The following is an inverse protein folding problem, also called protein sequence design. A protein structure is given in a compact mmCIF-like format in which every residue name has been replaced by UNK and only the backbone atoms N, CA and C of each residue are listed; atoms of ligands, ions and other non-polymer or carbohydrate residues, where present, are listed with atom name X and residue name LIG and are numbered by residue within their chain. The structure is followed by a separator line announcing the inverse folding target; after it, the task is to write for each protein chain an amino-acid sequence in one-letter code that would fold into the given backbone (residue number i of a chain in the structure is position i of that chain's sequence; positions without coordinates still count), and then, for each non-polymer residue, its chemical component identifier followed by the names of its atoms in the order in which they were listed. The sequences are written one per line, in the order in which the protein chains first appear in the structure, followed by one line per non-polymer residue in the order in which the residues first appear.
data_IF_220082365526
#
_entry.id   IF_220082365526
#
_cell.length_a   1.000
_cell.length_b   1.000
_cell.length_c   1.000
_cell.angle_alpha   90.00
_cell.angle_beta   90.00
_cell.angle_gamma   90.00
#
_symmetry.space_group_name_H-M   'P 1'
#
loop_
_entity.id
_entity.type
_entity.pdbx_description
1 polymer ?
#
# COMPACT_ATOMS: atom_id res chain seq x y z
N UNK A 1 -15.99 8.60 0.66
CA UNK A 1 -15.95 7.70 0.29
C UNK A 1 -16.39 7.64 -1.27
N UNK A 2 -17.75 7.34 -0.71
CA UNK A 2 -19.37 6.41 -1.32
C UNK A 2 -19.30 7.57 -2.40
N UNK A 3 -19.25 8.49 -2.62
CA UNK A 3 -19.38 9.51 -3.68
C UNK A 3 -18.60 8.93 -5.16
N UNK A 4 -17.08 8.60 -4.63
CA UNK A 4 -16.27 8.17 -5.76
C UNK A 4 -16.78 7.14 -6.48
N UNK A 5 -17.36 5.90 -5.75
CA UNK A 5 -17.86 4.53 -6.05
C UNK A 5 -18.78 4.47 -6.51
N UNK A 6 -20.15 5.47 -6.07
CA UNK A 6 -21.03 5.91 -7.18
C UNK A 6 -20.91 6.64 -8.29
N UNK A 7 -19.98 7.45 -8.38
CA UNK A 7 -19.39 8.01 -9.51
C UNK A 7 -18.84 6.98 -10.73
N UNK A 8 -17.91 6.25 -10.33
CA UNK A 8 -17.21 5.15 -11.25
C UNK A 8 -18.20 4.29 -11.55
N UNK A 9 -19.20 3.51 -10.55
CA UNK A 9 -20.21 2.74 -11.12
C UNK A 9 -21.29 3.90 -12.44
N UNK A 10 -21.75 4.82 -12.05
CA UNK A 10 -22.12 5.61 -12.70
C UNK A 10 -21.66 5.56 -14.17
N UNK A 11 -20.29 5.91 -14.78
CA UNK A 11 -19.40 5.69 -15.77
C UNK A 11 -18.97 4.46 -16.65
N UNK A 12 -19.83 3.27 -15.63
CA UNK A 12 -19.43 1.94 -15.69
C UNK A 12 -18.27 1.77 -15.94
N UNK A 13 -17.43 2.15 -15.24
CA UNK A 13 -16.25 1.63 -14.21
C UNK A 13 -16.72 0.03 -12.97
N UNK A 14 -15.58 -0.65 -12.82
CA UNK A 14 -15.51 -1.34 -11.86
C UNK A 14 -14.84 -0.89 -11.08
N UNK A 15 -15.28 -0.52 -9.52
CA UNK A 15 -14.31 0.19 -8.97
C UNK A 15 -14.01 -0.88 -7.69
N UNK A 16 -12.46 -0.73 -7.16
CA UNK A 16 -11.84 -1.63 -6.32
C UNK A 16 -11.09 -0.68 -5.24
N UNK A 17 -11.64 -1.06 -3.76
CA UNK A 17 -11.31 -0.10 -2.75
C UNK A 17 -9.67 -0.73 -2.56
N UNK A 18 -8.62 0.16 -2.28
CA UNK A 18 -7.45 -0.15 -1.02
C UNK A 18 -7.46 0.21 0.00
N UNK A 19 -7.21 -0.58 1.18
CA UNK A 19 -6.78 -0.66 2.28
C UNK A 19 -5.46 0.42 2.49
N UNK A 20 -5.55 1.66 3.29
CA UNK A 20 -3.98 2.68 3.48
C UNK A 20 -3.40 1.91 4.06
N UNK A 21 -1.75 1.54 3.41
CA UNK A 21 -0.52 1.42 4.31
C UNK A 21 -0.07 2.50 5.10
N UNK A 22 0.52 1.48 6.46
CA UNK A 22 0.59 2.23 8.13
C UNK A 22 2.45 2.88 7.58
N UNK A 23 2.31 3.18 8.85
CA UNK A 23 3.45 4.29 8.36
C UNK A 23 4.88 3.01 8.91
N UNK A 24 6.43 3.40 8.28
CA UNK A 24 7.46 2.27 9.27
C UNK A 24 7.60 2.53 10.66
N UNK A 25 6.68 2.66 11.51
CA UNK A 25 6.88 3.13 13.00
C UNK A 25 6.65 1.26 13.63
N UNK A 26 7.73 1.56 14.74
CA UNK A 26 7.82 -0.29 15.41
C UNK A 26 8.05 0.11 16.69
N UNK A 27 7.60 -0.35 17.83
CA UNK A 27 7.68 -0.32 19.41
C UNK A 27 8.92 -0.59 19.63
N UNK A 28 9.75 -0.14 20.83
CA UNK A 28 10.72 -0.43 21.75
C UNK A 28 11.24 -1.80 21.46
N UNK A 29 10.08 -2.79 21.07
CA UNK A 29 9.96 -4.05 21.04
C UNK A 29 10.67 -4.54 20.24
N UNK A 30 10.69 -3.94 19.01
CA UNK A 30 11.07 -4.15 17.57
C UNK A 30 9.61 -4.97 16.52
N UNK A 31 8.82 -4.58 17.29
CA UNK A 31 6.93 -4.73 16.56
C UNK A 31 6.46 -3.64 15.86
N UNK A 32 6.12 -4.11 14.54
CA UNK A 32 5.23 -2.84 13.75
C UNK A 32 3.70 -2.58 14.88
N UNK A 33 4.13 -1.34 15.10
CA UNK A 33 2.76 -0.29 15.15
C UNK A 33 1.77 -0.46 14.39
N UNK A 34 0.42 -0.41 14.77
CA UNK A 34 -0.67 -0.26 13.69
C UNK A 34 -1.26 1.16 13.53
N UNK A 35 -0.80 2.24 12.58
CA UNK A 35 -1.08 3.19 12.80
C UNK A 35 -2.21 4.13 12.30
N UNK A 36 -2.95 3.16 11.15
CA UNK A 36 -4.64 3.58 10.88
C UNK A 36 -5.86 2.66 10.83
N UNK A 37 -6.01 2.14 11.96
CA UNK A 37 -6.85 1.15 12.45
C UNK A 37 -8.41 1.46 11.94
N UNK A 38 -8.61 2.83 12.16
CA UNK A 38 -9.84 3.11 11.89
C UNK A 38 -10.40 3.75 10.55
N UNK A 39 -9.24 4.07 9.86
CA UNK A 39 -9.30 4.26 8.11
C UNK A 39 -9.39 2.64 7.61
N UNK A 40 -8.38 1.86 8.39
CA UNK A 40 -8.45 0.52 7.48
C UNK A 40 -10.00 -0.08 7.54
N UNK A 41 -10.49 -0.13 8.48
CA UNK A 41 -11.97 -0.57 9.02
C UNK A 41 -13.08 0.13 8.24
N UNK A 42 -12.72 1.38 8.27
CA UNK A 42 -14.09 2.33 7.29
C UNK A 42 -13.99 1.48 5.98
N UNK A 43 -12.40 1.73 4.97
CA UNK A 43 -13.14 0.78 4.22
C UNK A 43 -12.87 -0.35 4.01
N UNK A 44 -12.98 -1.24 4.35
CA UNK A 44 -13.71 -2.34 4.99
C UNK A 44 -15.52 -2.21 5.07
N UNK A 45 -15.78 -1.92 5.67
CA UNK A 45 -17.27 -1.29 6.32
C UNK A 45 -17.46 -0.88 4.59
N UNK A 46 -17.12 0.11 3.94
CA UNK A 46 -17.99 0.87 2.90
C UNK A 46 -18.02 -0.16 1.56
N UNK A 47 -16.64 -1.32 1.40
CA UNK A 47 -16.74 -2.36 0.63
C UNK A 47 -17.79 -3.49 1.09
N UNK A 48 -17.67 -3.46 2.27
CA UNK A 48 -19.28 -4.70 2.57
C UNK A 48 -20.62 -3.86 2.10
N UNK A 49 -20.82 -2.69 2.85
CA UNK A 49 -21.69 -1.80 2.53
C UNK A 49 -22.25 -1.45 1.04
N UNK A 50 -21.42 -1.33 -0.16
CA UNK A 50 -21.86 -0.92 -1.47
C UNK A 50 -21.67 -2.38 -2.21
N UNK A 51 -20.93 -3.84 -1.93
CA UNK A 51 -20.71 -4.49 -2.31
C UNK A 51 -19.31 -4.80 -3.66
N UNK A 52 -18.18 -3.96 -3.14
CA UNK A 52 -16.94 -3.43 -3.91
C UNK A 52 -15.99 -4.05 -3.32
N UNK A 53 -15.35 -4.97 -4.55
CA UNK A 53 -13.62 -5.28 -4.15
C UNK A 53 -13.21 -4.50 -2.77
N UNK A 54 -12.15 -5.38 -2.63
CA UNK A 54 -11.12 -4.78 -1.54
C UNK A 54 -9.93 -5.41 -1.54
N UNK A 55 -8.62 -4.42 -1.90
CA UNK A 55 -7.85 -5.26 -2.07
C UNK A 55 -6.80 -4.57 0.01
N UNK A 56 -6.93 -5.69 0.61
CA UNK A 56 -6.23 -5.30 1.69
C UNK A 56 -4.73 -5.11 1.92
N UNK A 57 -4.84 -4.36 1.48
CA UNK A 57 -2.97 -3.59 1.57
C UNK A 57 -2.17 -3.29 2.65
N UNK A 58 -2.99 -2.72 3.36
CA UNK A 58 -2.48 -2.80 5.27
C UNK A 58 -2.14 -3.86 5.67
N UNK A 59 -3.35 -5.11 5.39
CA UNK A 59 -2.67 -6.26 6.15
C UNK A 59 -1.63 -6.76 4.96
N UNK A 60 -1.41 -6.73 3.81
CA UNK A 60 0.06 -7.60 2.88
C UNK A 60 0.95 -6.99 3.18
N UNK A 61 0.82 -5.63 3.73
CA UNK A 61 2.48 -4.53 4.42
C UNK A 61 2.65 -5.03 5.19
N UNK A 62 1.64 -4.67 6.27
CA UNK A 62 1.63 -5.28 7.40
C UNK A 62 2.66 -6.25 7.70
N UNK A 63 2.42 -7.85 7.18
CA UNK A 63 3.15 -8.19 7.17
C UNK A 63 4.39 -8.68 6.62
N UNK A 64 4.13 -7.68 5.02
CA UNK A 64 5.90 -7.47 4.68
C UNK A 64 6.50 -6.97 5.65
N UNK A 65 6.06 -5.62 6.26
CA UNK A 65 7.28 -4.72 7.29
C UNK A 65 7.83 -6.21 8.43
N UNK A 66 6.51 -6.53 9.02
CA UNK A 66 7.31 -7.55 10.06
C UNK A 66 8.09 -8.69 10.19
N UNK A 67 8.18 -8.93 8.81
CA UNK A 67 8.98 -9.76 7.37
C UNK A 67 10.60 -9.23 8.16
N UNK A 68 10.27 -8.05 7.21
CA UNK A 68 11.29 -7.38 7.08
C UNK A 68 12.42 -6.68 8.79
N UNK A 69 11.28 -6.46 9.11
CA UNK A 69 12.12 -5.06 10.47
C UNK A 69 12.37 -3.94 10.45
N UNK A 70 12.38 -3.54 11.57
CA UNK A 70 12.89 -2.06 11.11
C UNK A 70 13.82 -1.39 10.15
N UNK A 71 14.57 -1.96 10.43
CA UNK A 71 16.15 -1.42 9.76
C UNK A 71 15.58 -1.76 8.13
N UNK A 72 15.26 -2.90 7.67
CA UNK A 72 14.81 -2.96 6.21
C UNK A 72 13.94 -2.24 5.78
N UNK A 73 12.63 -2.00 6.60
CA UNK A 73 11.35 -1.49 5.95
C UNK A 73 11.97 -0.07 6.37
N UNK A 74 12.51 0.77 7.15
CA UNK A 74 13.13 1.94 6.45
C UNK A 74 12.83 2.19 5.53
N UNK A 75 14.27 0.78 4.34
CA UNK A 75 14.86 0.88 3.22
C UNK A 75 13.37 1.01 1.99
N UNK A 76 12.34 0.92 2.47
CA UNK A 76 11.05 1.17 1.32
C UNK A 76 10.74 2.49 2.00
N UNK A 77 11.08 3.23 2.37
CA UNK A 77 10.43 4.45 2.79
C UNK A 77 11.54 5.76 2.46
N UNK A 78 11.10 7.19 2.54
CA UNK A 78 11.62 8.23 2.26
C UNK A 78 12.50 8.32 3.50
N UNK A 79 13.85 7.52 3.92
CA UNK A 79 14.84 7.72 4.85
C UNK A 79 16.27 8.21 3.33
N UNK A 80 16.51 9.40 3.32
CA UNK A 80 17.42 9.61 2.92
C UNK A 80 18.46 10.24 3.76
N UNK A 81 19.86 10.07 3.35
CA UNK A 81 20.85 11.02 3.81
C UNK A 81 21.30 12.14 3.06
N UNK A 82 21.85 12.90 3.61
CA UNK A 82 22.32 14.81 3.39
C UNK A 82 22.86 13.97 1.89
N UNK A 83 22.38 14.54 0.59
CA UNK A 83 23.48 14.68 -0.35
C UNK A 83 22.92 13.46 -1.38
N UNK A 84 21.96 12.51 -0.76
CA UNK A 84 21.49 11.50 -1.58
C UNK A 84 20.27 11.45 -2.55
N UNK A 85 19.65 12.76 -2.48
CA UNK A 85 18.86 12.97 -3.55
C UNK A 85 18.58 14.57 -3.73
N UNK A 86 18.36 15.04 -5.07
CA UNK A 86 18.47 16.50 -5.33
C UNK A 86 17.37 17.16 -5.17
N UNK A 87 16.30 16.62 -4.46
CA UNK A 87 15.05 17.41 -4.21
C UNK A 87 15.12 17.32 -2.81
N UNK A 88 16.03 16.55 -1.75
CA UNK A 88 16.40 16.61 -0.64
C UNK A 88 17.66 16.64 -0.37
N UNK A 89 18.38 18.22 -0.84
CA UNK A 89 19.66 17.67 -0.30
C UNK A 89 20.41 17.75 1.03
N UNK A 90 19.27 18.18 1.82
CA UNK A 90 19.61 18.01 3.53
C UNK A 90 19.37 16.51 4.01
N UNK A 91 18.92 15.76 3.29
CA UNK A 91 18.16 14.05 3.73
C UNK A 91 16.69 14.33 4.16
N UNK A 92 16.18 13.31 4.30
CA UNK A 92 14.78 13.11 4.74
C UNK A 92 14.55 11.79 5.64
N UNK A 93 13.90 12.04 6.84
CA UNK A 93 13.48 11.11 7.55
C UNK A 93 11.86 10.86 7.78
N UNK A 94 11.68 9.82 6.58
CA UNK A 94 10.20 9.96 6.55
C UNK A 94 9.09 8.45 6.58
N UNK A 95 8.41 8.23 7.42
CA UNK A 95 7.72 6.90 7.78
C UNK A 95 6.65 6.66 6.94
N UNK A 96 6.07 7.46 6.55
CA UNK A 96 4.70 7.30 5.27
C UNK A 96 4.67 7.86 3.77
N UNK A 97 5.87 8.06 3.77
CA UNK A 97 6.11 8.03 1.67
C UNK A 97 7.11 6.95 1.61
N UNK A 98 6.66 6.53 0.49
CA UNK A 98 7.80 5.48 0.03
C UNK A 98 8.60 6.20 -0.85
N UNK A 99 9.59 5.90 -0.99
CA UNK A 99 11.09 5.39 -2.55
C UNK A 99 10.45 4.90 -3.46
N UNK A 100 11.25 4.94 -4.43
CA UNK A 100 10.92 3.98 -5.98
C UNK A 100 11.00 2.50 -5.78
N UNK A 101 11.72 2.09 -4.59
CA UNK A 101 12.11 0.68 -4.80
C UNK A 101 10.81 0.31 -3.69
N UNK A 102 10.63 0.96 -2.47
CA UNK A 102 9.45 0.84 -1.91
C UNK A 102 8.19 0.66 -2.77
N UNK A 103 7.96 1.60 -3.01
CA UNK A 103 6.64 1.51 -4.20
C UNK A 103 6.45 0.67 -5.21
N UNK A 104 7.33 0.02 -5.37
CA UNK A 104 7.56 -1.27 -6.59
C UNK A 104 7.30 -2.41 -5.62
N UNK A 105 8.08 -2.37 -4.36
CA UNK A 105 7.22 -3.51 -3.49
C UNK A 105 6.15 -3.65 -3.07
N UNK A 106 5.48 -2.61 -2.68
CA UNK A 106 4.66 -2.36 -2.51
C UNK A 106 3.06 -2.57 -3.74
N UNK A 107 3.58 -1.92 -4.93
CA UNK A 107 3.03 -2.66 -5.99
C UNK A 107 2.91 -3.65 -6.24
N UNK A 108 3.81 -4.54 -5.77
CA UNK A 108 3.59 -5.83 -6.07
C UNK A 108 2.90 -6.73 -4.98
N UNK A 109 2.68 -6.53 -3.75
CA UNK A 109 1.36 -6.57 -3.29
C UNK A 109 -0.10 -6.31 -4.01
N UNK A 110 -0.45 -5.11 -4.22
CA UNK A 110 -1.35 -5.18 -4.99
C UNK A 110 -1.82 -6.22 -5.97
N UNK A 111 -0.55 -6.33 -7.37
CA UNK A 111 -1.02 -7.43 -8.31
C UNK A 111 -1.23 -8.82 -7.65
N UNK A 112 -0.15 -9.29 -6.61
CA UNK A 112 -0.64 -10.69 -6.12
C UNK A 112 -1.89 -10.91 -5.43
N UNK A 113 -2.32 -9.46 -4.71
CA UNK A 113 -3.75 -9.34 -4.72
C UNK A 113 -4.87 -9.44 -5.71
N UNK A 114 -4.82 -9.06 -6.77
CA UNK A 114 -5.94 -8.58 -7.76
C UNK A 114 -5.78 -10.46 -8.22
N UNK A 115 -5.01 -11.10 -8.45
CA UNK A 115 -4.56 -12.27 -9.27
C UNK A 115 -5.05 -13.29 -8.11
N UNK A 116 -4.94 -13.62 -6.87
CA UNK A 116 -5.14 -14.29 -5.79
C UNK A 116 -6.75 -14.12 -5.33
N UNK A 117 -7.30 -12.82 -5.93
CA UNK A 117 -8.87 -12.94 -4.96
C UNK A 117 -9.42 -12.56 -6.84
N UNK A 118 -8.60 -13.21 -7.74
CA UNK A 118 -9.23 -13.58 -9.05
C UNK A 118 -9.95 -12.23 -10.03
N UNK A 119 -9.70 -11.09 -9.62
CA UNK A 119 -10.51 -9.66 -10.51
C UNK A 119 -10.57 -9.61 -11.24
N UNK A 120 -11.21 -8.81 -12.32
CA UNK A 120 -11.60 -8.38 -13.92
C UNK A 120 -9.93 -8.02 -14.17
N UNK A 121 -9.39 -6.89 -13.05
CA UNK A 121 -7.77 -6.63 -13.64
C UNK A 121 -6.88 -7.31 -14.08
N UNK A 122 -6.87 -8.63 -13.30
CA UNK A 122 -5.81 -9.63 -13.18
C UNK A 122 -6.05 -9.89 -14.99
N UNK A 123 -7.10 -9.61 -16.00
CA UNK A 123 -7.13 -10.07 -17.32
C UNK A 123 -5.84 -8.85 -17.98
N UNK A 124 -5.56 -7.91 -17.22
CA UNK A 124 -4.69 -6.72 -17.55
C UNK A 124 -3.54 -6.73 -17.66
N UNK A 125 -3.23 -7.51 -16.89
CA UNK A 125 -1.96 -7.27 -16.22
C UNK A 125 -0.91 -7.69 -17.10
N UNK A 126 0.45 -7.09 -17.41
CA UNK A 126 1.42 -7.66 -18.36
C UNK A 126 2.05 -8.59 -17.82
N UNK A 127 2.18 -9.75 -18.01
CA UNK A 127 3.25 -11.20 -17.77
C UNK A 127 4.86 -10.59 -18.15
N UNK A 128 5.10 -9.24 -18.50
CA UNK A 128 6.44 -9.00 -18.42
C UNK A 128 6.51 -7.96 -17.43
N UNK A 129 5.71 -8.06 -16.38
CA UNK A 129 6.38 -7.03 -14.82
C UNK A 129 7.54 -7.32 -14.46
N UNK A 130 8.69 -6.67 -15.48
CA UNK A 130 10.16 -6.44 -14.98
C UNK A 130 10.41 -6.94 -13.43
N UNK A 131 11.08 -7.73 -13.13
CA UNK A 131 11.60 -8.17 -12.22
C UNK A 131 13.15 -7.46 -11.80
N UNK A 132 13.36 -6.64 -10.58
CA UNK A 132 14.25 -5.93 -11.14
C UNK A 132 15.37 -6.68 -10.91
#
# INVERSE_FOLDING_TARGET
MTRYVETARKHGAIPVLLTPVGKCLFDGKGHLVRTLPEYVEAVKQLSRELDVAVVDLNASSEALFARLGQEWTRRLFLWLAPGEHSNYPDGKKDDSHFNEYGATEVAKLVIKEIRDRGLPLAALLRDDARTP
#
